data_IF_505452498480
#
_entry.id   IF_505452498480
#
_cell.length_a   1.000
_cell.length_b   1.000
_cell.length_c   1.000
_cell.angle_alpha   90.00
_cell.angle_beta   90.00
_cell.angle_gamma   90.00
#
_symmetry.space_group_name_H-M   'P 1'
#
loop_
_entity.id
_entity.type
_entity.pdbx_description
1 polymer ?
#
# COMPACT_ATOMS: atom_id res chain seq x y z
N UNK A 1 -2.81 8.03 34.57
CA UNK A 1 -3.17 6.10 34.42
C UNK A 1 -2.91 5.69 32.98
N UNK A 2 -2.20 5.98 31.96
CA UNK A 2 -2.02 5.58 31.23
C UNK A 2 -2.19 3.82 30.63
N UNK A 3 -3.31 3.93 30.09
CA UNK A 3 -3.70 2.27 30.22
C UNK A 3 -2.74 1.49 29.36
N UNK A 4 -2.00 0.32 30.21
CA UNK A 4 -1.22 -0.70 29.85
C UNK A 4 -2.01 -1.43 29.34
N UNK A 5 -3.41 -1.22 28.65
CA UNK A 5 -3.86 -2.48 27.77
C UNK A 5 -3.81 -1.52 26.13
N UNK A 6 -3.73 -0.63 25.51
CA UNK A 6 -3.48 0.21 24.50
C UNK A 6 -1.98 -0.49 23.46
N UNK A 7 -1.08 -0.47 24.66
CA UNK A 7 0.48 -1.13 24.17
C UNK A 7 0.84 -2.70 23.91
N UNK A 8 -0.33 -3.19 24.46
CA UNK A 8 -0.27 -4.74 24.07
C UNK A 8 -1.43 -4.78 22.33
N UNK A 9 -1.92 -3.76 22.01
CA UNK A 9 -2.62 -4.40 20.76
C UNK A 9 -1.46 -3.82 19.21
N UNK A 10 -0.14 -3.28 19.71
CA UNK A 10 0.65 -3.01 18.83
C UNK A 10 1.42 -4.13 18.68
N UNK A 11 1.74 -5.28 19.73
CA UNK A 11 2.72 -6.42 19.42
C UNK A 11 2.18 -7.36 19.13
N UNK A 12 0.23 -7.55 18.49
CA UNK A 12 0.13 -9.02 19.01
C UNK A 12 0.39 -9.53 17.26
N UNK A 13 0.89 -11.13 17.98
CA UNK A 13 1.57 -11.71 16.96
C UNK A 13 0.51 -12.16 15.62
N UNK A 14 1.21 -11.89 14.34
CA UNK A 14 0.37 -12.28 13.41
C UNK A 14 -0.21 -13.86 13.45
N UNK A 15 -1.87 -13.99 13.58
CA UNK A 15 -2.08 -15.09 12.64
C UNK A 15 -1.95 -15.93 11.83
N UNK A 16 -1.32 -17.36 11.59
CA UNK A 16 -1.29 -17.78 10.17
C UNK A 16 -2.13 -17.45 9.78
N UNK A 17 -3.29 -17.22 9.31
CA UNK A 17 -3.91 -16.77 8.40
C UNK A 17 -3.86 -15.34 8.26
N UNK A 18 -3.61 -14.81 9.17
CA UNK A 18 -3.39 -13.38 8.47
C UNK A 18 -1.60 -13.33 7.67
N UNK A 19 -1.06 -14.03 8.61
CA UNK A 19 0.30 -13.99 7.95
C UNK A 19 0.20 -14.78 5.72
N UNK A 20 -0.61 -15.55 5.64
CA UNK A 20 -0.88 -16.21 4.45
C UNK A 20 -1.46 -15.02 3.82
N UNK A 21 -2.87 -14.20 4.03
CA UNK A 21 -3.90 -13.45 3.01
C UNK A 21 -2.94 -12.23 3.34
N UNK A 22 -1.32 -11.70 3.64
CA UNK A 22 -0.68 -10.30 3.28
C UNK A 22 0.52 -11.50 2.30
N UNK A 23 0.75 -12.57 2.43
CA UNK A 23 1.67 -12.71 1.62
C UNK A 23 1.25 -13.47 0.14
N UNK A 24 -0.61 -13.32 0.52
CA UNK A 24 -0.69 -13.28 -0.91
C UNK A 24 -1.00 -12.16 -1.69
N UNK A 25 -1.79 -11.27 -0.87
CA UNK A 25 -1.05 -9.63 -1.56
C UNK A 25 -0.09 -8.99 -2.06
N UNK A 26 0.66 -10.04 -1.00
CA UNK A 26 2.45 -9.25 -1.76
C UNK A 26 2.84 -10.18 -3.15
N UNK A 27 2.48 -11.35 -3.91
CA UNK A 27 2.59 -12.36 -4.26
C UNK A 27 1.42 -11.76 -5.50
N UNK A 28 0.42 -11.22 -5.05
CA UNK A 28 -0.61 -10.54 -6.27
C UNK A 28 0.41 -9.54 -6.78
N UNK A 29 0.87 -8.66 -5.94
CA UNK A 29 1.71 -7.39 -6.55
C UNK A 29 2.47 -7.58 -7.09
N UNK A 30 3.39 -8.48 -6.86
CA UNK A 30 4.54 -9.22 -7.21
C UNK A 30 4.14 -9.02 -8.73
N UNK A 31 3.47 -10.90 -9.21
CA UNK A 31 2.68 -11.00 -10.17
C UNK A 31 1.95 -10.32 -11.46
N UNK A 32 1.16 -9.35 -10.87
CA UNK A 32 0.70 -8.47 -11.85
C UNK A 32 1.80 -7.34 -12.24
N UNK A 33 3.10 -6.86 -11.41
CA UNK A 33 3.75 -6.31 -11.95
C UNK A 33 4.73 -6.81 -13.13
N UNK A 34 4.74 -8.34 -13.09
CA UNK A 34 5.71 -8.85 -13.74
C UNK A 34 4.94 -9.40 -15.54
N UNK A 35 3.80 -9.18 -14.84
CA UNK A 35 3.10 -9.64 -15.92
C UNK A 35 2.11 -8.26 -16.96
N UNK A 36 2.02 -7.14 -16.30
CA UNK A 36 2.15 -6.30 -16.95
C UNK A 36 3.18 -5.20 -17.27
N UNK A 37 4.75 -5.78 -16.50
CA UNK A 37 5.47 -5.27 -17.46
C UNK A 37 5.84 -5.74 -19.02
N UNK A 38 5.35 -6.93 -18.97
CA UNK A 38 5.81 -7.96 -20.24
C UNK A 38 4.39 -7.18 -21.63
N UNK A 39 3.74 -6.60 -20.65
CA UNK A 39 2.31 -6.12 -21.91
C UNK A 39 2.07 -5.56 -22.84
N UNK A 40 2.19 -4.21 -21.17
CA UNK A 40 1.14 -2.81 -21.56
C UNK A 40 2.71 -2.10 -20.72
N UNK A 41 3.08 -1.08 -22.28
CA UNK A 41 4.09 0.21 -21.60
C UNK A 41 3.42 1.40 -20.92
N UNK A 42 2.23 1.25 -20.75
CA UNK A 42 1.03 2.22 -19.63
C UNK A 42 1.92 3.01 -18.86
N UNK A 43 3.02 4.11 -18.34
CA UNK A 43 2.61 4.33 -17.08
C UNK A 43 1.87 4.71 -15.80
N UNK A 44 1.75 3.87 -15.05
CA UNK A 44 1.30 4.26 -13.74
C UNK A 44 0.05 3.22 -13.43
N UNK A 45 -0.57 1.84 -14.44
CA UNK A 45 -1.31 1.37 -14.17
C UNK A 45 -0.94 0.69 -13.25
N UNK A 46 0.22 -0.17 -12.68
CA UNK A 46 0.83 -0.76 -11.82
C UNK A 46 0.84 -0.42 -10.38
N UNK A 47 0.33 1.10 -10.26
CA UNK A 47 0.09 1.31 -9.43
C UNK A 47 -1.48 1.59 -8.93
N UNK A 48 -1.96 0.86 -9.35
CA UNK A 48 -3.48 0.83 -9.18
C UNK A 48 -3.34 -0.51 -8.61
N UNK A 49 -2.82 -1.58 -8.92
CA UNK A 49 -2.72 -3.09 -8.14
C UNK A 49 -1.90 -2.68 -6.94
N UNK A 50 -1.43 -2.03 -7.04
CA UNK A 50 0.05 -1.80 -5.73
C UNK A 50 -1.06 -1.47 -4.38
N UNK A 51 -1.45 -0.02 -5.11
CA UNK A 51 -2.59 0.44 -4.45
C UNK A 51 -3.68 -0.22 -3.49
N UNK A 52 -4.31 -0.73 -4.63
CA UNK A 52 -5.50 -1.65 -4.21
C UNK A 52 -5.01 -3.07 -3.15
N UNK A 53 -3.99 -3.45 -3.44
CA UNK A 53 -3.70 -4.82 -2.43
C UNK A 53 -2.99 -4.50 -1.43
N UNK A 54 -2.01 -3.06 -1.50
CA UNK A 54 -1.66 -2.47 0.10
C UNK A 54 -2.88 -2.29 0.94
N UNK A 55 -4.22 -1.36 0.47
CA UNK A 55 -4.92 -0.66 1.13
C UNK A 55 -5.51 -2.01 1.73
N UNK A 56 -6.14 -3.21 0.87
CA UNK A 56 -6.74 -4.44 0.79
C UNK A 56 -6.39 -5.02 2.66
N UNK A 57 -5.35 -5.27 1.94
CA UNK A 57 -4.39 -5.71 3.37
C UNK A 57 -4.27 -5.05 4.49
N UNK A 58 -4.59 -4.07 4.53
CA UNK A 58 -4.19 -2.86 5.99
C UNK A 58 -6.38 -3.37 6.53
N UNK A 59 -6.94 -3.46 5.03
CA UNK A 59 -8.63 -3.41 5.58
C UNK A 59 -8.82 -4.91 6.25
N UNK A 60 -8.46 -5.54 5.57
CA UNK A 60 -7.94 -7.32 6.30
C UNK A 60 -7.96 -7.72 7.33
N UNK A 61 -6.49 -7.02 7.65
CA UNK A 61 -5.61 -7.30 8.56
C UNK A 61 -5.77 -6.09 9.17
N UNK A 62 -6.11 -5.40 10.35
CA UNK A 62 -6.07 -3.72 11.01
C UNK A 62 -5.23 -3.73 12.04
N UNK A 63 -3.82 -4.53 11.72
CA UNK A 63 -2.78 -4.65 12.88
C UNK A 63 -1.66 -3.89 12.24
N UNK A 64 -1.22 -3.04 13.47
CA UNK A 64 -0.10 -2.24 12.93
C UNK A 64 1.14 -2.97 12.22
N UNK A 65 1.90 -2.77 11.25
CA UNK A 65 2.75 -3.87 10.68
C UNK A 65 2.32 -3.68 9.14
N UNK A 66 0.66 -4.09 9.13
CA UNK A 66 0.34 -5.15 7.97
C UNK A 66 0.70 -4.34 6.28
N UNK A 67 0.31 -3.68 6.41
CA UNK A 67 1.09 -2.92 4.64
C UNK A 67 2.18 -2.86 4.88
N UNK A 68 3.33 -2.65 5.76
CA UNK A 68 4.38 -2.43 5.62
C UNK A 68 5.17 -4.04 5.51
N UNK A 69 4.79 -4.57 6.17
CA UNK A 69 4.87 -6.33 6.15
C UNK A 69 4.74 -6.47 4.08
N UNK A 70 3.36 -6.35 3.59
CA UNK A 70 3.27 -6.53 2.39
C UNK A 70 4.33 -5.80 1.56
N UNK A 71 4.53 -4.49 1.60
CA UNK A 71 5.77 -3.33 1.17
C UNK A 71 6.78 -4.28 1.12
N UNK A 72 7.41 -4.78 2.27
CA UNK A 72 8.80 -4.89 2.44
C UNK A 72 8.80 -6.57 1.75
N UNK A 73 7.59 -7.68 1.64
CA UNK A 73 7.84 -8.69 1.28
C UNK A 73 7.62 -8.51 -0.29
N UNK A 74 6.67 -7.55 -0.64
CA UNK A 74 7.02 -7.19 -2.15
C UNK A 74 8.04 -6.80 -2.68
N UNK A 75 8.51 -5.75 -2.05
CA UNK A 75 10.07 -5.07 -2.37
C UNK A 75 11.24 -6.49 -2.74
N UNK A 76 11.88 -6.78 -1.34
CA UNK A 76 12.76 -7.90 -1.26
C UNK A 76 12.40 -8.57 -2.35
N UNK A 77 11.41 -9.54 -2.64
CA UNK A 77 10.97 -10.13 -4.00
C UNK A 77 11.13 -9.56 -5.20
N UNK A 78 10.95 -8.25 -5.43
CA UNK A 78 11.20 -7.75 -6.41
C UNK A 78 12.78 -7.69 -6.58
N UNK A 79 13.26 -7.29 -5.77
CA UNK A 79 14.82 -7.09 -5.65
C UNK A 79 15.28 -9.01 -5.98
N UNK A 80 15.16 -9.41 -5.63
CA UNK A 80 15.58 -10.95 -5.79
C UNK A 80 15.05 -11.35 -7.36
N UNK A 81 13.63 -11.05 -7.87
CA UNK A 81 13.65 -11.34 -9.35
C UNK A 81 14.11 -10.57 -10.45
N UNK A 82 15.14 -9.46 -9.42
CA UNK A 82 16.04 -8.06 -10.89
C UNK A 82 14.58 -7.47 -11.60
N UNK A 83 13.67 -7.45 -11.01
CA UNK A 83 12.59 -6.71 -11.55
C UNK A 83 12.75 -4.83 -11.54
N UNK A 84 13.57 -4.42 -11.01
CA UNK A 84 14.01 -2.62 -10.68
C UNK A 84 15.13 -2.54 -11.68
N UNK A 85 15.24 -1.47 -12.65
CA UNK A 85 16.38 -0.67 -12.45
C UNK A 85 16.54 -0.19 -11.65
N UNK A 86 17.64 -0.09 -11.09
CA UNK A 86 18.06 0.54 -9.70
C UNK A 86 18.35 -0.10 -8.27
N UNK A 87 18.86 -1.63 -8.53
CA UNK A 87 18.54 -2.19 -7.70
C UNK A 87 17.97 -2.25 -6.37
N UNK A 88 18.90 -1.87 -4.90
CA UNK A 88 17.89 -1.60 -3.61
C UNK A 88 17.23 -0.31 -3.55
N UNK A 89 17.30 0.34 -4.23
CA UNK A 89 16.01 2.00 -4.28
C UNK A 89 14.70 0.80 -4.61
N UNK A 90 14.58 -0.06 -5.36
CA UNK A 90 13.51 -0.58 -5.55
C UNK A 90 12.73 -1.18 -4.32
N UNK A 91 13.58 -1.11 -2.69
CA UNK A 91 12.83 -1.18 -1.50
C UNK A 91 12.28 0.51 -1.64
N UNK A 92 12.66 1.01 -1.50
CA UNK A 92 12.49 2.42 -1.22
C UNK A 92 10.53 2.95 -1.75
N UNK A 93 10.83 2.37 -2.93
CA UNK A 93 9.83 2.40 -4.13
C UNK A 93 8.39 1.77 -3.60
N UNK A 94 8.71 0.78 -2.97
CA UNK A 94 7.26 -0.16 -2.28
C UNK A 94 7.25 0.55 -1.01
N UNK A 95 8.29 0.42 -0.15
CA UNK A 95 7.83 0.81 1.50
C UNK A 95 7.75 1.99 1.88
N UNK A 96 8.06 3.28 1.18
CA UNK A 96 7.21 4.44 1.20
C UNK A 96 5.81 4.72 1.13
N UNK A 97 5.37 4.27 0.05
CA UNK A 97 3.78 4.04 0.00
C UNK A 97 3.05 3.47 1.00
N UNK A 98 3.49 1.70 1.16
CA UNK A 98 3.39 1.37 2.29
C UNK A 98 3.37 2.08 3.78
N UNK A 99 4.36 2.58 4.17
CA UNK A 99 4.36 3.78 5.45
C UNK A 99 3.21 4.51 5.34
N UNK A 100 3.25 5.07 4.29
CA UNK A 100 1.97 6.01 3.96
C UNK A 100 0.86 5.51 4.57
N UNK A 101 0.24 4.46 3.98
CA UNK A 101 -1.04 3.48 4.14
C UNK A 101 -1.17 3.15 5.58
N UNK A 102 0.16 2.47 6.46
CA UNK A 102 0.11 2.41 7.83
C UNK A 102 -0.23 3.43 8.84
N UNK A 103 0.37 4.69 8.25
CA UNK A 103 0.58 5.85 8.96
C UNK A 103 -1.28 6.11 9.31
N UNK A 104 -1.37 5.98 7.80
CA UNK A 104 -3.30 6.86 7.55
C UNK A 104 -3.89 5.62 8.39
N UNK A 105 -3.62 4.67 8.45
CA UNK A 105 -4.60 3.04 9.07
C UNK A 105 -4.10 3.41 10.79
N UNK A 106 -3.14 4.26 11.55
CA UNK A 106 -2.80 4.49 12.41
C UNK A 106 -3.26 5.56 13.20
N UNK A 107 -3.60 6.80 12.27
CA UNK A 107 -4.46 8.16 12.70
C UNK A 107 -6.29 8.19 12.41
N UNK A 108 -6.48 6.94 11.51
CA UNK A 108 -7.97 6.27 11.83
C UNK A 108 -8.13 4.96 11.52
N UNK A 109 -8.19 4.28 11.94
CA UNK A 109 -8.66 2.70 11.75
C UNK A 109 -9.86 2.30 10.81
N UNK A 110 -10.87 3.50 10.84
CA UNK A 110 -11.68 3.08 9.84
C UNK A 110 -11.61 4.07 8.86
N UNK A 111 -10.36 4.44 8.52
CA UNK A 111 -10.21 5.11 6.81
C UNK A 111 -10.87 3.94 5.41
N UNK A 112 -10.23 3.02 5.69
CA UNK A 112 -10.77 1.77 4.99
C UNK A 112 -12.07 2.10 4.13
N UNK A 113 -12.90 2.13 5.15
CA UNK A 113 -14.56 2.11 5.02
C UNK A 113 -15.06 3.11 4.13
N UNK A 114 -13.74 4.37 4.34
CA UNK A 114 -14.46 5.65 3.90
C UNK A 114 -13.60 6.10 2.57
N UNK A 115 -14.77 6.06 1.44
CA UNK A 115 -14.15 6.19 -0.29
C UNK A 115 -13.39 7.33 0.16
N UNK A 116 -13.68 8.44 0.58
CA UNK A 116 -12.38 9.61 0.42
C UNK A 116 -11.22 9.29 1.04
N UNK A 117 -11.82 9.35 2.21
CA UNK A 117 -10.18 8.58 3.25
C UNK A 117 -9.26 7.91 2.56
N UNK A 118 -10.25 7.11 1.68
CA UNK A 118 -9.21 5.56 0.73
C UNK A 118 -8.64 6.74 -0.31
N UNK A 119 -9.42 7.57 -0.77
CA UNK A 119 -8.70 7.80 -2.40
C UNK A 119 -7.51 8.80 -1.67
N UNK A 120 -7.80 9.28 -1.31
CA UNK A 120 -6.38 10.88 -0.63
C UNK A 120 -5.06 9.81 0.12
N UNK A 121 -5.90 8.95 1.07
CA UNK A 121 -4.26 8.12 1.21
C UNK A 121 -3.80 7.39 -0.19
N UNK A 122 -4.51 6.56 -1.28
CA UNK A 122 -4.07 6.47 -2.21
C UNK A 122 -2.99 7.19 -2.83
N UNK A 123 -3.70 8.63 -3.78
CA UNK A 123 -3.39 9.47 -4.08
C UNK A 123 -1.88 9.94 -3.36
N UNK A 124 -2.15 10.25 -2.19
CA UNK A 124 -0.71 10.63 -1.09
C UNK A 124 -0.06 9.79 -1.73
N UNK A 125 -0.10 8.42 -1.40
CA UNK A 125 1.17 7.96 -1.06
C UNK A 125 1.49 7.29 -2.50
N UNK A 126 0.66 7.59 -3.92
CA UNK A 126 1.26 7.57 -5.33
C UNK A 126 2.38 8.64 -5.49
N UNK A 127 1.76 9.42 -5.13
CA UNK A 127 2.51 11.34 -5.11
C UNK A 127 3.93 11.26 -4.24
N UNK A 128 4.16 10.20 -3.02
CA UNK A 128 5.09 10.15 -2.49
C UNK A 128 5.91 9.15 -3.19
N UNK A 129 6.00 8.12 -4.18
CA UNK A 129 6.36 7.18 -4.85
C UNK A 129 6.83 7.63 -5.86
N UNK A 130 6.10 8.57 -6.78
CA UNK A 130 6.75 9.19 -7.25
C UNK A 130 7.54 10.49 -7.43
N UNK A 131 8.05 11.46 -6.64
CA UNK A 131 8.59 12.33 -5.26
C UNK A 131 9.80 11.47 -5.08
N UNK A 132 9.85 10.27 -4.44
CA UNK A 132 11.05 9.17 -4.06
C UNK A 132 11.83 9.06 -5.58
N UNK A 133 10.98 8.26 -6.92
CA UNK A 133 11.54 7.80 -8.18
C UNK A 133 12.66 8.79 -8.16
N UNK A 134 11.94 10.48 -8.37
CA UNK A 134 12.48 11.71 -8.93
C UNK A 134 13.87 11.90 -7.97
N UNK A 135 13.40 12.19 -7.00
CA UNK A 135 14.49 12.51 -6.25
C UNK A 135 15.84 11.54 -5.91
N UNK A 136 15.42 9.96 -7.18
CA UNK A 136 16.97 9.39 -7.09
C UNK A 136 17.50 9.72 -8.19
N UNK A 137 16.62 9.95 -9.63
CA UNK A 137 17.01 10.51 -10.38
C UNK A 137 17.64 12.00 -10.57
N UNK A 138 17.07 12.50 -10.06
CA UNK A 138 18.10 14.19 -9.66
C UNK A 138 19.68 13.68 -8.96
N UNK A 139 20.13 12.61 -8.16
CA UNK A 139 21.38 12.41 -7.41
C UNK A 139 22.00 11.68 -8.58
N UNK A 140 21.08 11.38 -9.82
CA UNK A 140 22.00 10.30 -10.99
C UNK A 140 22.28 11.91 -11.81
N UNK A 141 22.13 13.04 -11.43
CA UNK A 141 22.57 14.23 -12.73
C UNK A 141 21.99 14.20 -13.86
N UNK A 142 20.61 14.59 -13.62
CA UNK A 142 20.17 14.56 -15.10
C UNK A 142 19.20 16.14 -14.98
N UNK A 143 19.28 16.58 -16.18
CA UNK A 143 18.51 17.99 -16.79
C UNK A 143 17.28 18.10 -16.19
N UNK A 144 17.10 18.87 -15.10
CA UNK A 144 16.44 19.35 -14.20
C UNK A 144 15.15 19.96 -14.80
N UNK A 145 14.90 20.61 -16.35
CA UNK A 145 13.58 20.97 -16.93
C UNK A 145 13.00 20.02 -17.31
N UNK A 146 13.54 18.78 -18.16
CA UNK A 146 13.16 17.51 -18.87
C UNK A 146 12.70 16.39 -17.40
N UNK A 147 13.60 16.65 -16.30
CA UNK A 147 12.64 16.19 -15.21
C UNK A 147 11.64 16.43 -14.49
N UNK A 148 11.52 17.80 -14.50
CA UNK A 148 10.28 17.71 -13.64
C UNK A 148 8.74 18.14 -14.34
N UNK A 149 9.02 18.39 -15.98
CA UNK A 149 7.65 17.59 -16.29
C UNK A 149 7.93 16.08 -16.38
N UNK A 150 8.65 15.41 -16.29
CA UNK A 150 8.75 13.68 -16.33
C UNK A 150 7.97 13.72 -15.29
N UNK A 151 8.48 14.20 -14.22
CA UNK A 151 7.98 13.93 -12.77
C UNK A 151 6.55 14.38 -12.53
N UNK A 152 6.14 15.19 -13.38
CA UNK A 152 4.96 16.21 -12.60
C UNK A 152 3.51 15.03 -13.38
N UNK A 153 4.39 14.49 -14.55
CA UNK A 153 3.32 13.64 -15.52
C UNK A 153 2.97 12.34 -15.02
N UNK A 154 3.81 11.86 -14.73
CA UNK A 154 4.66 10.15 -13.36
C UNK A 154 3.10 10.89 -12.19
N UNK A 155 3.52 11.73 -11.72
CA UNK A 155 3.09 11.91 -10.29
C UNK A 155 1.12 11.96 -10.69
N UNK A 156 1.02 12.63 -11.72
CA UNK A 156 -0.53 12.56 -11.66
C UNK A 156 -0.72 11.07 -12.18
N UNK A 157 -0.30 10.72 -13.54
CA UNK A 157 -0.73 9.67 -13.41
C UNK A 157 -0.56 8.14 -12.23
N UNK A 158 0.32 8.36 -11.96
CA UNK A 158 0.39 7.69 -10.80
C UNK A 158 -0.87 8.03 -9.71
N UNK A 159 -0.73 9.06 -9.20
CA UNK A 159 -2.23 9.68 -8.33
C UNK A 159 -3.45 9.20 -8.70
N UNK A 160 -4.01 9.31 -10.07
CA UNK A 160 -4.83 8.65 -11.18
C UNK A 160 -4.81 7.53 -10.64
N UNK A 161 -3.81 6.36 -11.15
CA UNK A 161 -4.10 5.03 -11.17
C UNK A 161 -4.43 4.56 -9.23
N UNK A 162 -3.67 5.31 -8.54
CA UNK A 162 -3.53 4.80 -7.52
C UNK A 162 -4.91 5.24 -6.71
N UNK A 163 -5.19 6.35 -6.85
CA UNK A 163 -6.53 6.67 -6.27
C UNK A 163 -8.06 5.76 -6.69
N UNK A 164 -7.67 5.80 -8.22
CA UNK A 164 -8.75 4.01 -8.77
C UNK A 164 -8.57 3.23 -7.68
N UNK A 165 -7.18 2.80 -7.83
CA UNK A 165 -7.02 1.33 -7.21
C UNK A 165 -7.97 1.22 -5.53
N UNK A 166 -7.60 2.62 -4.98
CA UNK A 166 -7.87 2.69 -3.53
C UNK A 166 -9.49 3.17 -3.41
N UNK A 167 -10.17 3.65 -4.17
CA UNK A 167 -11.79 3.61 -4.29
C UNK A 167 -12.52 2.08 -4.83
N UNK A 168 -11.48 1.23 -5.11
CA UNK A 168 -12.17 -0.06 -5.41
C UNK A 168 -12.24 -1.06 -4.15
N UNK A 169 -11.31 -0.88 -3.17
CA UNK A 169 -11.03 -1.17 -1.67
C UNK A 169 -12.20 -1.09 -0.59
N UNK A 170 -12.77 0.12 -0.38
CA UNK A 170 -13.96 0.26 0.47
C UNK A 170 -15.29 -0.93 -0.01
N UNK A 171 -15.52 -1.08 -1.26
CA UNK A 171 -16.84 -1.90 -1.90
C UNK A 171 -16.73 -3.26 -1.34
N UNK A 172 -15.14 -3.77 -1.71
CA UNK A 172 -14.51 -5.48 -1.76
C UNK A 172 -14.71 -5.35 -0.12
N UNK A 173 -14.23 -4.46 0.36
CA UNK A 173 -14.64 -4.55 2.39
C UNK A 173 -15.62 -5.00 2.74
N UNK A 174 -16.58 -4.10 2.36
CA UNK A 174 -17.35 -3.94 2.83
C UNK A 174 -18.20 -5.53 2.30
N UNK A 175 -18.21 -5.73 1.25
CA UNK A 175 -18.39 -7.26 0.67
C UNK A 175 -18.23 -8.12 1.59
N UNK A 176 -16.94 -8.42 1.91
CA UNK A 176 -16.11 -9.16 2.80
C UNK A 176 -16.72 -9.52 4.10
N UNK A 177 -17.18 -8.41 4.80
CA UNK A 177 -18.04 -7.86 6.18
C UNK A 177 -18.91 -8.67 5.93
N UNK A 178 -19.87 -8.27 5.21
CA UNK A 178 -21.19 -8.39 5.31
C UNK A 178 -20.99 -10.86 4.84
N UNK A 179 -20.15 -10.85 4.54
CA UNK A 179 -19.81 -12.09 3.79
C UNK A 179 -19.47 -12.77 5.18
N UNK A 180 -19.19 -12.31 6.12
CA UNK A 180 -18.31 -12.71 7.23
C UNK A 180 -17.40 -13.32 7.19
N UNK A 181 -16.28 -13.39 6.31
CA UNK A 181 -14.72 -13.51 5.79
C UNK A 181 -14.47 -12.97 6.96
N UNK A 182 -14.62 -11.46 7.51
CA UNK A 182 -13.49 -10.60 8.22
C UNK A 182 -14.21 -10.28 9.51
N UNK A 183 -14.29 -10.70 10.87
CA UNK A 183 -14.42 -10.63 11.81
C UNK A 183 -13.58 -9.55 12.53
N UNK A 184 -13.90 -8.01 12.03
CA UNK A 184 -13.54 -6.81 13.08
C UNK A 184 -14.14 -7.21 14.58
N UNK A 185 -13.68 -7.53 15.47
CA UNK A 185 -13.63 -8.02 17.03
C UNK A 185 -14.05 -6.52 17.06
N UNK A 186 -15.33 -6.17 16.95
CA UNK A 186 -16.21 -4.72 17.22
C UNK A 186 -15.70 -4.95 19.33
N UNK A 187 -14.96 -4.44 19.64
CA UNK A 187 -14.84 -3.91 21.13
C UNK A 187 -16.72 -4.39 21.16
N UNK A 188 -17.04 -5.41 22.58
CA UNK A 188 -18.08 -5.29 23.21
C UNK A 188 -17.44 -4.33 24.29
N UNK A 189 -17.43 -2.99 24.46
CA UNK A 189 -17.36 -1.66 25.22
C UNK A 189 -18.85 -2.24 25.81
N UNK A 190 -19.17 -2.72 27.01
CA UNK A 190 -20.25 -2.07 28.15
C UNK A 190 -21.57 -2.36 27.62
N UNK A 191 -22.13 -4.03 28.04
CA UNK A 191 -23.25 -3.86 28.78
C UNK A 191 -23.07 -4.54 30.38
N UNK A 192 -22.49 -4.18 31.05
CA UNK A 192 -23.51 -4.45 32.95
C UNK A 192 -22.59 -3.48 33.77
#
# INVERSE_FOLDING_TARGET
MTNATEQTYLWHRFTLREAVLLCFCATFIVLTRAGLRLHLHLPGHVMFCTMFFLLLARGCVPKLGSATLVGLITSLTSVLLGMGAGGPMVLVKFLLPALVVELAGFLSPAFVTSLLACATVGVLASMLRAASTTGVEMLIGMDEEIMLRKALISAAMNGLWGGLGALAVPSIIRRLRINGLIELKTEKSGAT
#
